data_IF_933324201393
#
_entry.id   IF_933324201393
#
_cell.length_a   1.000
_cell.length_b   1.000
_cell.length_c   1.000
_cell.angle_alpha   90.00
_cell.angle_beta   90.00
_cell.angle_gamma   90.00
#
_symmetry.space_group_name_H-M   'P 1'
#
loop_
_entity.id
_entity.type
_entity.pdbx_description
1 polymer ?
#
# COMPACT_ATOMS: atom_id res chain seq x y z
N UNK A 1 0.18 63.25 0.74
CA UNK A 1 -0.49 62.23 1.90
C UNK A 1 -1.35 61.93 1.34
N UNK A 2 -1.14 60.95 0.14
CA UNK A 2 -2.65 60.72 -1.00
C UNK A 2 -1.68 59.86 -2.42
N UNK A 3 -1.24 58.81 -1.77
CA UNK A 3 -0.81 57.69 -2.72
C UNK A 3 -0.12 56.26 -2.06
N UNK A 4 -0.94 56.18 -1.29
CA UNK A 4 -0.66 55.05 -0.25
C UNK A 4 -1.60 53.79 -0.13
N UNK A 5 -2.69 54.49 -0.51
CA UNK A 5 -4.51 52.94 -0.57
C UNK A 5 -4.75 52.67 -1.68
N UNK A 6 -3.97 52.20 -2.72
CA UNK A 6 -4.34 51.45 -4.30
C UNK A 6 -3.22 50.38 -4.36
N UNK A 7 -2.50 49.99 -3.72
CA UNK A 7 -2.10 48.69 -3.36
C UNK A 7 -2.32 47.37 -2.90
N UNK A 8 -3.10 47.33 -2.01
CA UNK A 8 -3.62 46.67 -0.43
C UNK A 8 -5.21 46.08 -0.94
N UNK A 9 -5.03 45.56 -2.17
CA UNK A 9 -6.90 45.35 -2.71
C UNK A 9 -6.80 44.19 -3.50
N UNK A 10 -6.01 43.41 -3.87
CA UNK A 10 -5.21 42.07 -5.03
C UNK A 10 -4.86 40.79 -4.34
N UNK A 11 -5.02 40.37 -3.24
CA UNK A 11 -4.52 39.12 -2.88
C UNK A 11 -5.56 38.16 -2.12
N UNK A 12 -6.89 37.97 -2.58
CA UNK A 12 -7.89 38.01 -1.76
C UNK A 12 -9.02 36.49 -2.18
N UNK A 13 -8.58 36.34 -3.57
CA UNK A 13 -9.35 35.56 -4.68
C UNK A 13 -8.28 34.12 -5.28
N UNK A 14 -7.46 33.29 -4.14
CA UNK A 14 -6.90 32.14 -4.30
C UNK A 14 -6.64 31.76 -3.35
N UNK A 15 -6.92 31.25 -2.16
CA UNK A 15 -7.18 29.90 -1.38
C UNK A 15 -7.07 29.07 -1.77
N UNK A 16 -7.15 28.42 -2.20
CA UNK A 16 -6.89 26.65 -2.51
C UNK A 16 -7.21 26.03 -1.52
N UNK A 17 -8.44 25.48 -1.29
CA UNK A 17 -8.81 25.21 -0.09
C UNK A 17 -8.22 23.56 0.35
N UNK A 18 -6.62 23.30 0.78
CA UNK A 18 -6.22 22.48 0.42
C UNK A 18 -7.31 21.92 2.26
N UNK A 19 -8.03 21.59 1.39
CA UNK A 19 -9.10 20.19 2.52
C UNK A 19 -7.50 19.78 3.73
N UNK A 20 -7.66 19.23 4.61
CA UNK A 20 -6.55 18.45 5.27
C UNK A 20 -7.20 16.61 4.98
N UNK A 21 -6.02 15.93 4.16
CA UNK A 21 -6.38 14.67 3.91
C UNK A 21 -6.73 14.18 5.64
N UNK A 22 -7.64 12.97 5.45
CA UNK A 22 -7.61 12.42 7.15
C UNK A 22 -6.75 11.78 7.32
N UNK A 23 -5.83 12.12 7.13
CA UNK A 23 -4.35 11.19 8.17
C UNK A 23 -4.77 11.36 9.65
N UNK A 24 -5.61 10.25 10.03
CA UNK A 24 -6.35 9.74 10.93
C UNK A 24 -4.63 8.93 11.13
N UNK A 25 -4.15 9.28 12.20
CA UNK A 25 -2.99 8.37 13.01
C UNK A 25 -3.94 8.09 13.84
N UNK A 26 -5.00 6.55 13.43
CA UNK A 26 -5.24 5.83 13.96
C UNK A 26 -4.69 4.80 14.68
N UNK A 27 -4.30 5.50 16.62
CA UNK A 27 -3.33 4.48 17.17
C UNK A 27 -3.54 2.75 16.61
N UNK A 28 -2.40 2.05 15.92
CA UNK A 28 -2.66 1.18 15.52
C UNK A 28 -2.37 0.01 17.22
N UNK A 29 -2.53 0.62 18.33
CA UNK A 29 -1.88 -0.24 19.21
C UNK A 29 -2.93 -1.21 20.13
N UNK A 30 -4.24 -1.45 19.71
CA UNK A 30 -4.96 -2.31 19.73
C UNK A 30 -5.49 -3.41 18.85
N UNK A 31 -4.56 -4.27 18.67
CA UNK A 31 -5.67 -5.85 18.49
C UNK A 31 -4.47 -6.87 17.69
N UNK A 32 -3.37 -7.25 18.68
CA UNK A 32 -2.43 -8.38 17.97
C UNK A 32 -3.11 -9.27 18.64
N UNK A 33 -3.77 -8.94 19.97
CA UNK A 33 -4.45 -10.28 20.33
C UNK A 33 -5.38 -11.59 19.88
N UNK A 34 -6.26 -10.40 18.75
CA UNK A 34 -7.37 -11.86 18.27
C UNK A 34 -7.00 -12.42 16.76
N UNK A 35 -6.28 -12.51 16.37
CA UNK A 35 -5.89 -12.37 15.04
C UNK A 35 -5.26 -14.27 14.46
N UNK A 36 -5.68 -14.78 15.16
CA UNK A 36 -5.41 -15.73 14.36
C UNK A 36 -6.03 -16.42 13.30
N UNK A 37 -7.41 -15.66 12.82
CA UNK A 37 -7.68 -16.20 11.42
C UNK A 37 -7.56 -14.90 10.46
N UNK A 38 -6.91 -13.85 10.61
CA UNK A 38 -6.12 -12.94 9.58
C UNK A 38 -4.75 -13.22 9.53
N UNK A 39 -3.77 -13.64 9.96
CA UNK A 39 -2.78 -14.33 9.65
C UNK A 39 -2.82 -14.32 8.08
N UNK A 40 -1.75 -13.89 6.63
CA UNK A 40 -1.15 -14.14 5.93
C UNK A 40 -0.51 -15.75 5.83
N UNK A 41 -1.13 -16.04 4.67
CA UNK A 41 -0.15 -17.19 4.37
C UNK A 41 -0.14 -16.98 3.04
N UNK A 42 1.22 -17.09 2.63
CA UNK A 42 1.46 -17.42 1.32
C UNK A 42 1.19 -18.37 0.31
N UNK A 43 1.02 -19.07 0.41
CA UNK A 43 0.43 -20.31 -0.15
C UNK A 43 -1.29 -20.25 -0.56
N UNK A 44 -1.97 -19.33 0.17
CA UNK A 44 -3.20 -18.16 -0.56
C UNK A 44 -2.98 -17.64 -1.59
N UNK A 45 -1.51 -17.60 -2.02
CA UNK A 45 -1.39 -16.87 -3.17
C UNK A 45 -1.54 -17.80 -4.42
N UNK A 46 -2.52 -17.44 -5.47
CA UNK A 46 -2.75 -18.11 -6.41
C UNK A 46 -1.34 -17.59 -7.56
N UNK A 47 -0.80 -16.40 -7.77
CA UNK A 47 0.66 -15.88 -8.68
C UNK A 47 1.40 -16.79 -8.40
N UNK A 48 1.39 -17.70 -7.46
CA UNK A 48 2.43 -18.91 -6.86
C UNK A 48 2.75 -20.23 -7.15
N UNK A 49 2.32 -20.08 -8.49
CA UNK A 49 2.13 -21.19 -9.40
C UNK A 49 3.90 -21.16 -10.11
N UNK A 50 4.76 -21.18 -9.35
CA UNK A 50 5.87 -20.76 -10.05
C UNK A 50 6.37 -20.76 -11.27
N UNK A 51 5.47 -19.91 -12.29
CA UNK A 51 6.19 -19.47 -13.51
C UNK A 51 5.04 -18.51 -14.18
N UNK A 52 4.43 -17.55 -13.29
CA UNK A 52 3.75 -16.53 -14.50
C UNK A 52 4.62 -15.65 -14.67
N UNK A 53 4.68 -15.43 -16.16
CA UNK A 53 5.30 -14.74 -16.23
C UNK A 53 5.27 -12.78 -15.99
N UNK A 54 4.01 -12.90 -15.47
CA UNK A 54 3.76 -11.31 -14.87
C UNK A 54 4.23 -11.14 -13.61
N UNK A 55 3.98 -12.16 -12.87
CA UNK A 55 5.02 -11.65 -11.40
C UNK A 55 6.43 -11.55 -11.79
N UNK A 56 7.34 -12.33 -12.95
CA UNK A 56 8.69 -12.26 -12.45
C UNK A 56 9.10 -10.85 -13.47
N UNK A 57 8.22 -10.77 -14.44
CA UNK A 57 8.53 -9.19 -15.07
C UNK A 57 8.30 -8.30 -14.25
N UNK A 58 7.07 -8.39 -13.41
CA UNK A 58 6.91 -7.44 -12.06
C UNK A 58 8.13 -7.33 -11.45
N UNK A 59 8.89 -8.92 -10.83
CA UNK A 59 10.19 -8.21 -10.00
C UNK A 59 11.30 -7.44 -10.97
N UNK A 60 11.23 -7.86 -12.56
CA UNK A 60 12.34 -7.35 -12.96
C UNK A 60 12.06 -5.80 -13.70
N UNK A 61 11.08 -5.41 -13.50
CA UNK A 61 10.54 -3.55 -14.58
C UNK A 61 10.73 -3.35 -13.80
N UNK A 62 11.15 -1.67 -14.24
CA UNK A 62 10.58 -0.56 -13.59
C UNK A 62 9.58 -0.39 -12.51
N UNK A 63 9.85 0.04 -11.45
CA UNK A 63 7.74 0.56 -11.62
C UNK A 63 7.27 1.23 -12.18
N UNK A 64 6.24 1.14 -12.39
CA UNK A 64 5.05 1.90 -12.83
C UNK A 64 4.30 2.85 -11.71
N UNK A 65 3.75 4.07 -12.58
CA UNK A 65 2.78 4.95 -11.20
C UNK A 65 1.12 4.18 -11.98
N UNK A 66 0.78 2.96 -12.19
CA UNK A 66 -0.37 2.56 -12.07
C UNK A 66 -0.27 1.02 -11.13
N UNK A 67 -1.85 1.62 -9.83
CA UNK A 67 -2.09 0.30 -9.04
C UNK A 67 -2.03 -1.19 -9.71
N UNK A 68 -2.72 -1.03 -11.35
CA UNK A 68 -3.17 -2.66 -11.55
C UNK A 68 -1.26 -3.16 -12.66
N UNK A 69 -0.77 -2.68 -12.44
CA UNK A 69 0.50 -3.50 -12.75
C UNK A 69 1.39 -4.12 -11.61
N UNK A 70 0.75 -4.03 -10.55
CA UNK A 70 0.59 -4.53 -9.25
C UNK A 70 0.00 -5.90 -9.50
N UNK A 71 0.78 -7.46 -9.65
CA UNK A 71 -0.29 -8.47 -9.61
C UNK A 71 -1.22 -8.51 -8.42
N UNK A 72 -2.78 -8.57 -8.87
CA UNK A 72 -3.41 -8.84 -7.67
C UNK A 72 -4.04 -7.88 -7.38
N UNK A 73 -3.92 -6.83 -8.18
CA UNK A 73 -4.82 -5.75 -8.49
C UNK A 73 -5.52 -5.25 -9.59
N UNK A 74 -6.93 -5.67 -9.50
CA UNK A 74 -7.82 -5.16 -10.81
C UNK A 74 -9.33 -3.69 -10.16
N UNK A 75 -9.11 -3.59 -11.39
CA UNK A 75 -10.19 -2.01 -11.29
C UNK A 75 -11.01 -2.25 -10.02
N UNK A 76 -11.37 -2.86 -9.55
CA UNK A 76 -12.00 -2.94 -7.75
C UNK A 76 -11.52 -2.48 -6.97
N UNK A 77 -10.07 -3.42 -6.87
CA UNK A 77 -9.21 -2.82 -5.52
C UNK A 77 -8.48 -2.01 -5.88
N UNK A 78 -8.15 -1.55 -7.18
CA UNK A 78 -7.73 0.24 -7.33
C UNK A 78 -8.50 1.39 -6.94
N UNK A 79 -10.11 1.17 -7.31
CA UNK A 79 -10.78 1.69 -7.18
C UNK A 79 -10.97 1.89 -5.15
N UNK A 80 -10.86 0.72 -4.83
CA UNK A 80 -10.61 0.79 -2.74
C UNK A 80 -9.79 1.85 -2.41
N UNK A 81 -8.21 0.69 -2.54
CA UNK A 81 -7.33 2.18 -2.61
C UNK A 81 -6.96 3.44 -3.31
N UNK A 82 -7.75 3.53 -3.80
CA UNK A 82 -7.60 5.35 -4.40
C UNK A 82 -8.43 6.14 -3.52
N UNK A 83 -10.11 5.55 -3.18
CA UNK A 83 -10.86 5.97 -1.96
C UNK A 83 -10.02 5.91 -0.66
N UNK A 84 -9.38 5.42 -0.37
CA UNK A 84 -8.00 5.76 1.11
C UNK A 84 -6.70 6.54 0.40
N UNK A 85 -6.79 7.04 -0.63
CA UNK A 85 -5.52 8.16 -0.73
C UNK A 85 -4.21 7.19 -1.45
N UNK A 86 -4.96 6.39 -1.67
CA UNK A 86 -3.23 5.31 -2.26
C UNK A 86 -3.74 5.67 -4.25
N UNK A 87 -2.80 6.56 -4.81
CA UNK A 87 -3.44 7.15 -6.00
C UNK A 87 -2.29 6.30 -7.25
N UNK A 88 -1.01 5.66 -6.55
CA UNK A 88 0.04 4.73 -7.45
C UNK A 88 0.96 3.96 -6.50
N UNK A 89 1.43 2.99 -6.95
CA UNK A 89 2.47 1.88 -6.67
C UNK A 89 3.39 2.56 -5.72
N UNK A 90 3.97 3.64 -6.24
CA UNK A 90 4.91 4.44 -5.28
C UNK A 90 4.04 4.68 -4.07
N UNK A 91 2.72 5.13 -3.34
CA UNK A 91 2.11 5.11 -2.36
C UNK A 91 1.54 3.92 -1.73
N UNK A 92 0.79 2.87 -2.10
CA UNK A 92 0.79 1.56 -1.74
C UNK A 92 2.26 1.04 -0.99
N UNK A 93 3.63 1.01 -1.81
CA UNK A 93 4.93 0.58 -1.59
C UNK A 93 5.16 1.55 0.28
N UNK A 94 4.76 2.74 -0.17
CA UNK A 94 4.82 3.82 0.96
C UNK A 94 4.34 3.63 2.25
N UNK A 95 3.12 3.00 1.53
CA UNK A 95 2.14 2.30 2.80
C UNK A 95 2.44 0.59 3.31
N UNK A 96 2.97 -0.06 2.55
CA UNK A 96 3.65 -1.01 2.90
C UNK A 96 4.80 -1.69 4.06
N UNK A 97 5.86 -0.18 3.58
CA UNK A 97 6.63 0.46 4.61
C UNK A 97 6.20 1.18 5.97
N UNK A 98 5.43 1.64 6.21
CA UNK A 98 4.86 2.34 6.80
C UNK A 98 4.46 1.36 8.18
N UNK A 99 3.90 0.30 7.69
CA UNK A 99 3.60 -1.02 8.95
C UNK A 99 4.69 -1.75 9.03
N UNK A 100 6.21 -1.79 8.87
CA UNK A 100 6.90 -2.08 8.65
C UNK A 100 7.43 -2.52 10.20
N UNK A 101 7.23 -4.07 10.70
CA UNK A 101 7.65 -4.81 11.49
C UNK A 101 9.44 -5.99 11.65
N UNK A 102 10.07 -5.62 12.46
CA UNK A 102 11.19 -6.61 12.25
C UNK A 102 10.89 -8.38 12.22
N UNK A 103 9.94 -8.64 12.67
CA UNK A 103 9.50 -9.93 12.18
C UNK A 103 8.60 -9.73 10.60
N UNK A 104 9.31 -10.16 9.88
CA UNK A 104 8.41 -10.45 8.55
C UNK A 104 7.26 -11.13 8.60
N UNK A 105 6.55 -11.98 9.23
CA UNK A 105 5.20 -12.16 9.24
C UNK A 105 4.34 -11.34 9.95
N UNK A 106 5.21 -10.99 10.96
CA UNK A 106 4.42 -9.52 11.61
C UNK A 106 3.85 -8.19 10.92
N UNK A 107 4.92 -8.33 9.62
CA UNK A 107 4.96 -7.50 9.16
C UNK A 107 3.51 -7.39 7.82
N UNK A 108 3.85 -8.75 7.45
CA UNK A 108 3.08 -9.43 6.27
C UNK A 108 1.27 -9.09 6.74
N UNK A 109 1.31 -9.76 8.23
CA UNK A 109 -0.13 -9.67 9.13
C UNK A 109 -0.57 -8.11 8.76
N UNK A 110 0.08 -7.15 9.44
CA UNK A 110 -0.14 -6.37 9.44
C UNK A 110 -0.81 -5.31 8.20
N UNK A 111 -0.09 -5.83 7.09
CA UNK A 111 -0.26 -5.13 5.25
C UNK A 111 -1.48 -6.08 5.17
N UNK A 112 -1.59 -6.61 5.37
CA UNK A 112 -3.05 -7.81 4.84
C UNK A 112 -4.22 -7.48 5.58
N UNK A 113 -4.10 -7.27 7.32
CA UNK A 113 -4.99 -6.38 7.76
C UNK A 113 -5.41 -4.87 7.19
N UNK A 114 -4.45 -4.09 6.77
CA UNK A 114 -4.93 -2.96 6.29
C UNK A 114 -5.59 -2.95 4.95
N UNK A 115 -5.09 -4.03 4.19
CA UNK A 115 -5.98 -4.03 2.63
C UNK A 115 -6.96 -4.67 3.38
N UNK A 116 -7.42 -5.14 4.01
CA UNK A 116 -8.58 -5.59 4.46
C UNK A 116 -9.82 -4.67 4.43
N UNK A 117 -8.96 -3.59 5.62
CA UNK A 117 -9.99 -2.54 5.95
C UNK A 117 -10.32 -1.44 5.16
N UNK A 118 -8.97 -1.21 3.71
CA UNK A 118 -9.12 -0.58 3.00
C UNK A 118 -10.86 -1.20 1.55
N UNK A 119 -10.72 -2.30 1.35
CA UNK A 119 -11.61 -3.75 0.93
C UNK A 119 -10.84 -4.36 -0.29
N UNK A 120 -9.74 -4.45 0.00
CA UNK A 120 -8.85 -5.29 -1.13
C UNK A 120 -9.75 -6.50 -0.35
N UNK A 121 -10.48 -7.45 -0.95
CA UNK A 121 -11.29 -8.62 -0.07
C UNK A 121 -10.24 -9.81 -0.82
N UNK A 122 -10.48 -11.21 -0.46
CA UNK A 122 -10.38 -12.56 -1.38
C UNK A 122 -9.04 -13.05 -1.54
N UNK A 123 -8.64 -13.44 -2.36
CA UNK A 123 -6.95 -13.97 -2.58
C UNK A 123 -6.49 -13.48 -3.53
N UNK A 124 -7.10 -11.94 -3.63
CA UNK A 124 -6.14 -11.09 -4.83
C UNK A 124 -5.42 -10.27 -3.31
N UNK A 125 -5.90 -10.38 -2.26
CA UNK A 125 -4.67 -9.65 -1.25
C UNK A 125 -3.42 -10.51 -1.29
N UNK A 126 -3.63 -11.67 -0.90
CA UNK A 126 -3.00 -12.78 -0.98
C UNK A 126 -1.36 -12.36 -2.39
N UNK A 127 -2.10 -12.15 -3.25
CA UNK A 127 -1.21 -11.75 -4.47
C UNK A 127 -0.37 -10.46 -4.60
N UNK A 128 -1.34 -9.43 -3.81
CA UNK A 128 -0.45 -7.93 -4.16
C UNK A 128 0.79 -7.83 -2.77
N UNK A 129 0.39 -8.76 -1.73
CA UNK A 129 1.20 -9.10 -0.47
C UNK A 129 2.70 -9.56 -0.70
N UNK A 130 2.71 -10.68 -1.74
CA UNK A 130 3.35 -11.62 -2.30
C UNK A 130 4.30 -10.39 -3.07
N UNK A 131 3.49 -9.87 -4.52
CA UNK A 131 4.19 -8.68 -5.06
C UNK A 131 4.82 -7.90 -4.45
N UNK A 132 4.62 -7.21 -3.98
CA UNK A 132 4.66 -5.86 -3.01
C UNK A 132 6.06 -6.30 -2.02
N UNK A 133 6.02 -7.23 -1.09
CA UNK A 133 7.00 -7.75 -0.80
C UNK A 133 7.92 -7.99 -1.51
N UNK A 134 8.23 -8.82 -1.77
CA UNK A 134 9.48 -9.39 -2.79
C UNK A 134 9.65 -8.51 -4.07
N UNK A 135 9.02 -7.53 -4.60
CA UNK A 135 9.77 -6.45 -5.11
C UNK A 135 10.68 -5.30 -3.94
N UNK A 136 9.79 -5.00 -2.81
CA UNK A 136 10.38 -3.96 -2.33
C UNK A 136 12.03 -5.38 -1.51
N UNK A 137 11.92 -6.19 -1.30
CA UNK A 137 12.94 -6.96 -0.93
C UNK A 137 14.39 -6.91 -1.63
N UNK A 138 13.87 -6.79 -2.85
CA UNK A 138 15.17 -6.27 -3.62
C UNK A 138 16.01 -5.09 -3.56
N UNK A 139 15.27 -4.07 -3.16
CA UNK A 139 15.51 -2.87 -2.95
C UNK A 139 16.11 -2.98 -1.05
N UNK A 140 15.41 -3.68 -0.56
CA UNK A 140 15.38 -3.19 1.36
C UNK A 140 15.82 -4.62 1.84
N UNK A 141 16.46 -5.25 1.89
CA UNK A 141 16.83 -6.63 2.19
C UNK A 141 16.26 -7.45 3.49
N UNK A 142 15.57 -8.16 3.66
CA UNK A 142 14.73 -8.64 5.04
C UNK A 142 13.54 -7.84 5.73
N UNK A 143 12.42 -7.36 4.12
CA UNK A 143 11.25 -7.27 4.30
C UNK A 143 10.19 -8.41 3.74
N UNK A 144 11.20 -9.32 3.09
CA UNK A 144 10.53 -10.63 2.76
C UNK A 144 11.47 -11.73 4.03
N UNK A 145 10.87 -13.07 3.73
CA UNK A 145 11.13 -14.06 4.16
C UNK A 145 10.94 -15.76 3.29
N UNK A 146 11.60 -16.25 2.72
CA UNK A 146 11.45 -17.19 2.08
C UNK A 146 10.98 -18.60 3.16
N UNK A 147 11.20 -18.86 4.34
CA UNK A 147 10.58 -19.73 5.08
C UNK A 147 9.38 -19.57 5.12
N UNK A 148 8.28 -18.23 4.56
CA UNK A 148 6.88 -18.68 4.61
C UNK A 148 6.46 -19.33 3.70
N UNK A 149 6.89 -19.52 2.56
CA UNK A 149 6.76 -20.59 1.73
C UNK A 149 6.18 -21.82 1.82
N UNK A 150 6.91 -22.50 3.30
CA UNK A 150 6.85 -23.68 3.22
C UNK A 150 7.31 -24.42 4.69
N UNK A 151 6.12 -24.60 5.49
CA UNK A 151 6.22 -26.19 6.22
C UNK A 151 5.44 -26.61 5.27
#
# INVERSE_FOLDING_TARGET
IHRMQHFTRQLEHSRVSISPLPFAVQSYTTTMAASAARRFNPSNATILSSQSDVFTDFLRAKLEDDLESVPGIGPASKASLQAAGIETTHHLIGQFLLLRDPDCQTHMDAFHIWLSEVGVTGGQKNNVIMAISQKVDVWIPGTWDDSLMGE
#
